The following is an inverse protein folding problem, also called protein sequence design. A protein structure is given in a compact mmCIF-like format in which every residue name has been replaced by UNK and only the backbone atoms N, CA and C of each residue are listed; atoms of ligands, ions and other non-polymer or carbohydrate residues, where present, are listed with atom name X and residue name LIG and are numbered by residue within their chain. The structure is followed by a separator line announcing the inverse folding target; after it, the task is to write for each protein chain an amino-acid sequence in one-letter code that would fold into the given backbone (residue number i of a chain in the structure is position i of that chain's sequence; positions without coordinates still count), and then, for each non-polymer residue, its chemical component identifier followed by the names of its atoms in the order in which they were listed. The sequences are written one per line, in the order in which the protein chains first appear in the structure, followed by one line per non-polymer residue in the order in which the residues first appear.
data_IF_544374154585
#
_entry.id   IF_544374154585
#
_cell.length_a   1.000
_cell.length_b   1.000
_cell.length_c   1.000
_cell.angle_alpha   90.00
_cell.angle_beta   90.00
_cell.angle_gamma   90.00
#
_symmetry.space_group_name_H-M   'P 1'
#
loop_
_entity.id
_entity.type
_entity.pdbx_description
1 polymer ?
#
# COMPACT_ATOMS: atom_id res chain seq x y z
N UNK A 1 1.16 13.78 49.47
CA UNK A 1 1.01 12.55 48.99
C UNK A 1 1.79 11.81 47.79
N UNK A 2 1.73 13.16 46.46
CA UNK A 2 2.29 12.19 45.28
C UNK A 2 3.28 11.85 45.38
N UNK A 3 4.15 12.52 46.30
CA UNK A 3 5.81 12.77 45.99
C UNK A 3 6.54 11.28 46.67
N UNK A 4 5.84 10.61 47.07
CA UNK A 4 6.05 9.18 48.01
C UNK A 4 5.72 8.08 46.98
N UNK A 5 4.34 8.30 46.49
CA UNK A 5 3.93 6.89 45.40
C UNK A 5 5.15 6.90 44.10
N UNK A 6 5.54 8.11 43.63
CA UNK A 6 6.88 8.52 42.89
C UNK A 6 8.36 7.55 43.19
N UNK A 7 8.64 7.80 44.39
CA UNK A 7 9.60 6.88 45.13
C UNK A 7 9.39 5.11 45.43
N UNK A 8 8.65 4.77 45.57
CA UNK A 8 7.73 3.29 45.64
C UNK A 8 7.44 2.61 44.70
N UNK A 9 7.54 3.35 43.90
CA UNK A 9 7.63 2.54 42.07
C UNK A 9 8.99 3.08 41.81
N UNK A 10 9.66 3.68 41.64
CA UNK A 10 10.91 3.73 41.18
C UNK A 10 12.42 2.90 41.83
N UNK A 11 11.81 2.69 43.25
CA UNK A 11 12.47 1.47 44.05
C UNK A 11 12.36 0.22 43.13
N UNK A 12 10.33 -0.18 42.99
CA UNK A 12 9.85 -1.50 42.93
C UNK A 12 10.79 -1.66 41.25
N UNK A 13 11.04 -0.61 40.58
CA UNK A 13 11.53 -0.96 38.73
C UNK A 13 12.94 -0.77 39.00
N UNK A 14 13.72 -0.11 39.97
CA UNK A 14 15.02 -1.00 40.14
C UNK A 14 15.16 -2.14 40.75
N UNK A 15 14.59 -2.70 41.58
CA UNK A 15 14.39 -4.05 42.22
C UNK A 15 14.36 -5.13 40.62
N UNK A 16 13.30 -4.80 39.89
CA UNK A 16 13.39 -5.03 39.30
C UNK A 16 14.03 -5.45 37.84
N UNK A 17 15.19 -4.90 37.80
CA UNK A 17 16.45 -4.05 36.58
C UNK A 17 17.59 -5.15 37.21
N UNK A 18 17.28 -5.08 38.41
CA UNK A 18 18.36 -5.86 38.82
C UNK A 18 18.25 -7.30 39.33
N UNK A 19 17.05 -7.80 39.16
CA UNK A 19 16.54 -9.00 38.71
C UNK A 19 17.16 -9.72 37.34
N UNK A 20 16.26 -8.44 36.50
CA UNK A 20 16.58 -8.92 35.52
C UNK A 20 18.10 -9.10 34.72
N UNK A 21 19.18 -7.86 35.57
CA UNK A 21 20.53 -8.36 35.43
C UNK A 21 20.98 -9.18 35.89
N UNK A 22 20.44 -9.98 36.90
CA UNK A 22 21.45 -10.98 37.69
C UNK A 22 20.62 -12.70 36.36
N UNK A 23 19.65 -12.44 36.16
CA UNK A 23 19.13 -13.55 34.84
C UNK A 23 19.60 -13.36 33.73
N UNK A 24 20.14 -12.06 33.37
CA UNK A 24 21.57 -11.80 31.51
C UNK A 24 22.69 -12.09 32.09
N UNK A 25 22.74 -12.14 33.65
CA UNK A 25 24.32 -12.69 33.95
C UNK A 25 24.45 -14.25 34.32
N UNK A 26 23.38 -14.65 34.65
CA UNK A 26 23.55 -16.74 34.66
C UNK A 26 23.51 -17.28 33.81
N UNK A 27 22.39 -16.87 32.93
CA UNK A 27 22.46 -16.70 30.77
C UNK A 27 23.58 -16.47 30.45
N UNK A 28 24.78 -15.91 30.47
CA UNK A 28 25.69 -15.77 29.98
C UNK A 28 26.97 -16.34 30.53
N UNK A 29 26.63 -17.07 31.96
CA UNK A 29 27.33 -17.94 32.46
C UNK A 29 27.29 -19.14 32.19
N UNK A 30 26.06 -19.38 31.98
CA UNK A 30 25.44 -20.71 31.17
C UNK A 30 25.90 -21.42 29.75
N UNK A 31 25.93 -19.70 29.19
CA UNK A 31 25.82 -20.00 27.49
C UNK A 31 27.93 -20.04 27.49
N UNK A 32 28.79 -19.50 28.17
CA UNK A 32 30.26 -19.74 28.60
C UNK A 32 30.37 -20.63 28.58
N UNK A 33 30.08 -21.20 29.85
CA UNK A 33 30.12 -22.85 30.44
C UNK A 33 29.77 -23.83 28.72
N UNK A 34 28.76 -24.03 28.30
CA UNK A 34 27.94 -24.30 27.14
C UNK A 34 29.58 -24.19 25.94
N UNK A 35 30.09 -23.09 25.71
CA UNK A 35 30.98 -22.54 24.83
C UNK A 35 32.07 -23.16 25.35
N UNK A 36 32.68 -23.44 26.63
CA UNK A 36 34.05 -23.73 27.24
C UNK A 36 33.60 -25.56 27.15
N UNK A 37 32.76 -26.13 27.27
CA UNK A 37 32.49 -27.46 27.20
C UNK A 37 32.62 -28.07 25.69
N UNK A 38 32.66 -27.27 24.45
CA UNK A 38 32.66 -27.81 23.10
C UNK A 38 34.28 -27.68 22.58
N UNK A 39 35.44 -27.34 23.20
CA UNK A 39 36.62 -27.09 23.00
C UNK A 39 37.25 -28.16 23.99
N UNK A 40 37.25 -29.17 24.07
CA UNK A 40 37.84 -30.26 24.93
C UNK A 40 37.02 -31.84 25.07
N UNK A 41 37.39 -31.74 23.56
CA UNK A 41 36.95 -33.62 23.52
C UNK A 41 37.11 -34.23 21.93
N UNK A 42 38.06 -34.38 21.23
CA UNK A 42 37.93 -34.59 20.15
C UNK A 42 38.31 -36.33 20.82
N UNK A 43 37.46 -37.16 20.95
CA UNK A 43 37.59 -38.66 20.87
C UNK A 43 36.28 -39.58 21.56
N UNK A 44 36.06 -39.80 20.27
CA UNK A 44 35.15 -41.30 20.20
C UNK A 44 33.88 -41.31 19.02
N UNK A 45 33.51 -41.90 18.49
CA UNK A 45 32.47 -41.82 17.60
C UNK A 45 31.49 -43.61 18.22
N UNK A 46 30.41 -43.16 19.14
CA UNK A 46 29.69 -44.20 19.98
C UNK A 46 28.63 -44.06 20.38
N UNK A 47 28.54 -42.65 20.54
CA UNK A 47 27.02 -42.09 20.84
C UNK A 47 26.30 -41.11 20.41
N UNK A 48 26.73 -40.97 18.54
CA UNK A 48 25.92 -40.68 17.88
C UNK A 48 24.28 -40.97 17.31
N UNK A 49 24.15 -41.92 17.83
CA UNK A 49 22.74 -42.23 17.61
C UNK A 49 21.37 -41.40 18.41
N UNK A 50 21.99 -41.53 19.98
CA UNK A 50 21.18 -40.93 20.75
C UNK A 50 20.90 -39.48 20.43
N UNK A 51 21.68 -38.37 20.27
CA UNK A 51 21.90 -37.30 20.41
C UNK A 51 21.03 -36.81 19.20
N UNK A 52 21.16 -37.55 18.23
CA UNK A 52 20.71 -37.43 16.86
C UNK A 52 19.09 -37.34 17.15
N UNK A 53 18.94 -38.48 17.25
CA UNK A 53 17.21 -38.53 18.22
C UNK A 53 17.09 -37.91 18.70
N UNK A 54 17.43 -37.18 19.76
CA UNK A 54 17.49 -36.04 20.52
C UNK A 54 16.57 -34.91 19.75
N UNK A 55 17.79 -34.04 18.58
CA UNK A 55 17.58 -33.45 17.98
C UNK A 55 16.55 -33.45 17.79
N UNK A 56 16.52 -34.60 16.30
CA UNK A 56 15.24 -34.89 15.62
C UNK A 56 14.19 -34.42 16.24
N UNK A 57 13.67 -34.55 17.64
CA UNK A 57 12.47 -35.20 18.29
C UNK A 57 12.38 -32.96 19.46
N UNK A 58 13.38 -32.58 19.11
CA UNK A 58 13.60 -31.23 19.12
C UNK A 58 13.06 -30.08 18.07
N UNK A 59 13.71 -30.81 17.13
CA UNK A 59 13.36 -30.04 15.72
C UNK A 59 11.59 -29.94 15.46
N UNK A 60 11.54 -31.51 15.98
CA UNK A 60 9.77 -31.86 15.52
C UNK A 60 8.86 -31.13 16.49
N UNK A 61 9.34 -30.95 17.84
CA UNK A 61 8.89 -29.85 18.85
C UNK A 61 8.90 -28.46 18.48
N UNK A 62 10.05 -27.68 17.83
CA UNK A 62 10.14 -26.62 17.61
C UNK A 62 8.87 -26.53 16.15
N UNK A 63 9.18 -27.08 15.34
CA UNK A 63 8.27 -27.19 14.25
C UNK A 63 6.81 -27.15 14.46
N UNK A 64 6.48 -27.74 15.45
CA UNK A 64 5.07 -28.14 16.28
C UNK A 64 4.41 -26.59 16.67
N UNK A 65 5.82 -26.11 17.29
CA UNK A 65 5.93 -24.94 18.34
C UNK A 65 5.91 -24.14 17.35
N UNK A 66 6.20 -23.44 15.84
CA UNK A 66 6.25 -22.90 15.52
C UNK A 66 4.73 -22.69 14.81
N UNK A 67 4.35 -23.70 14.26
CA UNK A 67 3.01 -24.16 13.76
C UNK A 67 1.78 -23.63 14.58
N UNK A 68 2.01 -24.02 15.76
CA UNK A 68 0.80 -23.36 16.61
C UNK A 68 0.89 -21.99 16.53
N UNK A 69 2.17 -21.45 16.86
CA UNK A 69 2.16 -19.68 17.00
C UNK A 69 1.70 -19.23 15.81
N UNK A 70 1.59 -19.98 14.44
CA UNK A 70 1.47 -19.35 13.02
C UNK A 70 0.11 -19.58 13.20
N UNK A 71 -0.71 -20.69 13.50
CA UNK A 71 -1.90 -20.60 13.87
C UNK A 71 -2.48 -19.78 14.51
N UNK A 72 -2.12 -19.61 16.14
CA UNK A 72 -2.51 -18.48 17.18
C UNK A 72 -2.66 -16.69 15.97
N UNK A 73 -1.38 -16.72 15.51
CA UNK A 73 -0.98 -15.23 14.75
C UNK A 73 -2.08 -15.00 13.97
N UNK A 74 -2.66 -15.83 12.99
CA UNK A 74 -3.85 -15.76 12.27
C UNK A 74 -4.94 -15.85 12.78
N UNK A 75 -5.20 -16.80 14.02
CA UNK A 75 -6.78 -16.01 14.55
C UNK A 75 -6.97 -15.00 15.36
N UNK A 76 -5.50 -14.44 15.73
CA UNK A 76 -5.08 -12.93 16.32
C UNK A 76 -5.57 -11.50 15.09
N UNK A 77 -5.21 -12.19 13.40
CA UNK A 77 -5.41 -11.50 12.72
C UNK A 77 -6.71 -11.11 12.55
N UNK A 78 -7.69 -12.51 12.45
CA UNK A 78 -9.00 -12.52 11.95
C UNK A 78 -9.94 -11.94 13.28
N UNK A 79 -9.20 -12.14 14.63
CA UNK A 79 -9.88 -11.37 15.37
C UNK A 79 -9.56 -9.97 15.30
N UNK A 80 -8.38 -9.33 14.97
CA UNK A 80 -8.38 -7.59 15.15
C UNK A 80 -9.17 -7.66 13.84
N UNK A 81 -9.89 -7.97 12.74
CA UNK A 81 -10.82 -7.50 11.53
C UNK A 81 -12.12 -7.50 12.27
N UNK A 82 -12.36 -8.47 13.04
CA UNK A 82 -13.14 -8.28 13.76
C UNK A 82 -13.84 -7.15 14.11
N UNK A 83 -13.33 -7.14 15.54
CA UNK A 83 -12.54 -6.13 16.30
C UNK A 83 -13.18 -4.61 15.20
N UNK A 84 -12.89 -4.86 14.45
CA UNK A 84 -12.39 -3.46 13.15
C UNK A 84 -13.80 -3.50 12.80
N UNK A 85 -14.38 -4.52 12.06
CA UNK A 85 -15.81 -4.60 11.83
C UNK A 85 -16.81 -3.70 12.63
N UNK A 86 -17.07 -4.89 13.92
CA UNK A 86 -17.61 -4.13 15.00
C UNK A 86 -17.49 -2.47 15.52
N UNK A 87 -16.53 -2.33 15.55
CA UNK A 87 -16.34 -0.85 15.71
C UNK A 87 -17.14 0.08 15.02
N UNK A 88 -16.54 -0.51 13.65
CA UNK A 88 -17.35 0.18 12.23
C UNK A 88 -18.95 0.23 12.65
N UNK A 89 -19.17 -1.10 12.68
CA UNK A 89 -20.75 -1.05 13.01
C UNK A 89 -21.17 -0.26 13.90
N UNK A 90 -20.66 -0.32 15.53
CA UNK A 90 -20.90 0.42 16.38
C UNK A 90 -20.56 2.14 16.21
N UNK A 91 -20.10 2.42 15.29
CA UNK A 91 -19.68 4.07 14.98
C UNK A 91 -21.29 4.03 14.11
N UNK A 92 -21.34 3.29 13.34
CA UNK A 92 -23.00 3.45 12.15
C UNK A 92 -23.90 3.40 13.45
N UNK A 93 -23.94 2.97 14.05
CA UNK A 93 -25.42 2.73 15.02
C UNK A 93 -24.87 3.77 16.52
N UNK A 94 -24.35 4.05 16.50
CA UNK A 94 -24.28 5.35 17.62
C UNK A 94 -24.74 7.20 16.54
N UNK A 95 -23.94 6.99 15.27
CA UNK A 95 -24.43 8.36 14.47
C UNK A 95 -26.13 7.75 13.91
N UNK A 96 -26.52 6.59 13.83
CA UNK A 96 -28.03 6.70 13.80
C UNK A 96 -28.31 7.08 14.68
N UNK A 97 -28.13 6.40 16.47
CA UNK A 97 -29.04 7.17 17.52
C UNK A 97 -28.85 8.50 17.86
N UNK A 98 -27.64 9.49 17.52
CA UNK A 98 -27.25 10.87 17.62
C UNK A 98 -28.61 11.82 16.37
N UNK A 99 -29.11 10.87 15.18
CA UNK A 99 -29.58 11.40 14.38
C UNK A 99 -31.44 11.55 15.61
N UNK A 100 -31.75 10.61 15.72
CA UNK A 100 -32.99 10.14 16.12
C UNK A 100 -32.95 10.86 17.48
N UNK A 101 -31.92 10.92 18.26
CA UNK A 101 -31.90 11.99 19.53
C UNK A 101 -31.71 13.33 19.67
N UNK A 102 -31.22 13.54 18.74
CA UNK A 102 -30.36 15.23 18.06
C UNK A 102 -29.26 15.09 18.90
N UNK A 103 -28.73 16.28 18.20
CA UNK A 103 -27.29 16.79 18.64
C UNK A 103 -26.74 17.62 19.90
N UNK A 104 -28.06 17.70 20.49
CA UNK A 104 -27.82 18.55 21.49
C UNK A 104 -28.07 17.57 22.68
N UNK A 105 -28.04 16.34 22.83
CA UNK A 105 -28.34 15.82 23.87
C UNK A 105 -27.27 14.40 24.10
N UNK A 106 -26.33 14.66 25.18
CA UNK A 106 -25.48 13.31 25.38
C UNK A 106 -25.94 11.98 25.41
N UNK A 107 -25.28 11.05 24.01
CA UNK A 107 -26.44 9.57 24.33
C UNK A 107 -26.30 8.71 25.49
N UNK A 108 -24.68 9.28 26.27
CA UNK A 108 -24.81 8.53 27.66
C UNK A 108 -25.72 8.44 28.69
N UNK A 109 -26.73 9.63 28.96
CA UNK A 109 -27.94 9.83 30.47
C UNK A 109 -28.80 9.32 28.99
N UNK A 110 -29.14 9.26 27.85
CA UNK A 110 -30.49 8.63 27.37
C UNK A 110 -30.25 7.21 27.51
N UNK A 111 -28.91 6.42 26.90
CA UNK A 111 -29.22 5.12 27.44
C UNK A 111 -29.24 4.51 28.81
N UNK A 112 -28.27 5.64 29.77
CA UNK A 112 -28.62 4.62 30.87
C UNK A 112 -29.94 4.92 31.96
N UNK A 113 -30.55 6.19 31.70
CA UNK A 113 -31.74 6.91 31.75
C UNK A 113 -33.21 6.61 31.48
N UNK A 114 -33.11 5.40 30.47
CA UNK A 114 -34.01 5.04 29.18
C UNK A 114 -35.34 5.22 29.56
N UNK A 115 -35.81 5.61 30.40
CA UNK A 115 -37.55 5.70 30.87
C UNK A 115 -38.25 7.23 30.18
N UNK A 116 -37.96 7.80 30.30
CA UNK A 116 -38.57 8.80 29.99
C UNK A 116 -37.99 10.00 28.81
N UNK A 117 -37.07 9.28 27.53
CA UNK A 117 -37.22 9.97 26.95
C UNK A 117 -38.20 9.41 25.51
N UNK A 118 -38.53 10.56 25.22
CA UNK A 118 -39.43 10.36 23.41
C UNK A 118 -38.46 11.00 22.79
N UNK A 119 -38.58 10.21 21.65
CA UNK A 119 -37.55 10.77 20.54
C UNK A 119 -37.67 12.05 19.77
N UNK A 120 -36.83 12.15 19.12
CA UNK A 120 -37.01 13.84 18.21
C UNK A 120 -37.99 13.60 17.29
N UNK A 121 -38.22 12.15 16.62
CA UNK A 121 -39.52 12.22 15.63
C UNK A 121 -40.93 12.25 16.35
N UNK A 122 -40.63 11.70 17.57
CA UNK A 122 -42.16 11.53 18.48
C UNK A 122 -42.78 13.32 18.65
N UNK A 123 -41.24 13.78 19.15
CA UNK A 123 -41.46 15.14 19.75
C UNK A 123 -42.03 16.60 18.35
N UNK A 124 -41.19 16.15 17.00
CA UNK A 124 -41.68 16.40 15.97
C UNK A 124 -43.29 16.05 15.98
N UNK A 125 -43.98 14.81 15.84
CA UNK A 125 -44.83 14.83 15.88
C UNK A 125 -45.87 15.43 17.08
N UNK A 126 -45.59 15.35 18.42
CA UNK A 126 -46.55 16.07 19.33
C UNK A 126 -46.54 17.20 18.83
N UNK A 127 -45.69 18.04 18.38
CA UNK A 127 -45.37 19.51 18.22
C UNK A 127 -46.23 19.92 17.23
N UNK A 128 -45.94 19.16 16.16
CA UNK A 128 -47.19 19.18 14.61
C UNK A 128 -48.56 19.04 15.23
N UNK A 129 -48.40 17.86 15.98
CA UNK A 129 -49.99 18.04 16.15
C UNK A 129 -50.83 18.36 17.61
N UNK A 130 -49.92 19.65 18.29
CA UNK A 130 -49.88 20.53 19.32
C UNK A 130 -50.21 22.16 17.94
N UNK A 131 -49.27 21.64 17.13
CA UNK A 131 -49.69 22.89 16.27
C UNK A 131 -50.88 23.10 15.40
N UNK A 132 -51.45 21.88 15.38
CA UNK A 132 -52.39 22.07 14.19
C UNK A 132 -53.79 22.09 14.87
N UNK A 133 -53.48 21.60 16.34
CA UNK A 133 -54.91 21.67 16.61
C UNK A 133 -55.25 23.42 17.53
N UNK A 134 -53.76 23.99 18.06
CA UNK A 134 -53.63 25.12 17.89
C UNK A 134 -54.15 26.36 16.73
N UNK A 135 -53.97 25.67 15.41
CA UNK A 135 -54.18 26.51 14.52
C UNK A 135 -55.49 26.03 14.32
N UNK A 136 -56.66 25.11 14.75
CA UNK A 136 -57.57 24.61 14.56
C UNK A 136 -58.73 25.35 15.46
N UNK A 137 -58.13 25.65 16.90
CA UNK A 137 -58.73 26.28 17.82
C UNK A 137 -58.50 27.65 17.53
N UNK A 138 -57.62 28.33 16.88
CA UNK A 138 -57.13 29.58 16.45
C UNK A 138 -58.87 29.99 15.10
N UNK A 139 -58.77 28.92 14.66
CA UNK A 139 -59.48 28.86 13.29
C UNK A 139 -61.23 28.99 13.78
N UNK A 140 -61.32 28.26 14.74
CA UNK A 140 -62.69 27.81 15.76
C UNK A 140 -63.46 29.34 16.26
N UNK A 141 -61.76 29.69 17.53
CA UNK A 141 -62.16 30.89 17.69
C UNK A 141 -61.96 32.40 16.88
N UNK A 142 -61.51 32.07 15.86
CA UNK A 142 -61.57 33.62 15.03
C UNK A 142 -63.21 33.01 14.38
N UNK A 143 -64.73 32.62 15.08
CA UNK A 143 -65.84 33.38 14.49
C UNK A 143 -66.10 34.67 15.22
N UNK A 144 -65.25 35.03 16.12
CA UNK A 144 -65.60 36.43 16.63
C UNK A 144 -64.49 37.62 16.29
N UNK A 145 -63.80 37.41 15.17
CA UNK A 145 -63.02 38.39 14.10
C UNK A 145 -63.74 39.38 13.89
N UNK A 146 -64.46 40.51 14.31
CA UNK A 146 -65.00 41.75 14.21
C UNK A 146 -63.28 42.65 13.91
N UNK A 147 -62.15 42.39 14.40
CA UNK A 147 -61.19 43.14 14.47
C UNK A 147 -60.18 42.82 13.45
N UNK A 148 -60.66 41.64 12.39
CA UNK A 148 -58.99 41.20 11.32
C UNK A 148 -59.54 42.52 10.37
N UNK A 149 -60.00 43.18 10.28
CA UNK A 149 -60.08 44.13 9.32
C UNK A 149 -59.24 45.36 9.15
N UNK A 150 -58.50 45.66 10.63
CA UNK A 150 -57.16 46.46 11.06
C UNK A 150 -55.65 46.14 10.65
N UNK A 151 -55.80 44.27 10.90
CA UNK A 151 -54.86 43.94 10.46
C UNK A 151 -54.30 43.08 9.40
N UNK A 152 -55.75 43.03 8.43
CA UNK A 152 -55.32 43.08 7.09
C UNK A 152 -55.37 43.94 6.02
N UNK A 153 -55.35 45.52 6.59
CA UNK A 153 -54.26 46.76 6.40
C UNK A 153 -53.47 46.76 6.72
N UNK A 154 -52.66 46.70 7.32
CA UNK A 154 -51.36 46.12 7.89
C UNK A 154 -50.47 44.97 6.77
N UNK A 155 -51.32 44.73 6.45
CA UNK A 155 -50.81 43.55 5.54
C UNK A 155 -50.76 44.07 4.52
N UNK A 156 -51.44 44.99 3.94
CA UNK A 156 -51.12 45.81 2.66
C UNK A 156 -49.66 46.44 2.58
N UNK A 157 -49.01 46.50 3.19
CA UNK A 157 -47.86 47.08 3.33
C UNK A 157 -47.25 46.30 2.16
N UNK A 158 -46.64 47.33 0.62
CA UNK A 158 -46.21 46.41 -0.06
C UNK A 158 -44.99 46.28 -0.33
N UNK A 159 -43.93 47.52 1.20
CA UNK A 159 -42.51 46.51 1.60
C UNK A 159 -42.26 45.01 1.94
N UNK A 160 -43.19 44.94 2.77
CA UNK A 160 -43.88 43.35 3.41
C UNK A 160 -44.03 42.00 2.04
N UNK A 161 -44.62 42.36 1.47
CA UNK A 161 -44.58 41.73 0.08
C UNK A 161 -43.46 41.45 -1.04
N UNK A 162 -43.05 42.78 -1.19
CA UNK A 162 -41.66 43.08 -1.79
C UNK A 162 -39.94 42.29 -1.36
N UNK A 163 -40.02 42.58 0.17
CA UNK A 163 -39.51 41.48 1.08
C UNK A 163 -39.84 40.12 0.72
N UNK A 164 -40.91 39.73 1.05
CA UNK A 164 -40.86 38.18 0.80
C UNK A 164 -41.03 37.73 -0.35
N UNK A 165 -41.15 38.34 -1.21
CA UNK A 165 -40.57 37.94 -2.90
C UNK A 165 -39.24 37.87 -2.90
N UNK A 166 -38.45 39.26 -2.11
CA UNK A 166 -37.24 38.92 -2.42
C UNK A 166 -36.48 37.85 -1.87
N UNK A 167 -37.22 37.17 -0.76
CA UNK A 167 -36.28 36.55 0.37
C UNK A 167 -36.68 34.94 -0.45
N UNK A 168 -37.69 34.76 -0.80
CA UNK A 168 -38.55 33.55 -1.85
C UNK A 168 -37.38 33.17 -2.85
N UNK A 169 -36.95 34.24 -3.49
CA UNK A 169 -36.13 34.55 -4.77
C UNK A 169 -34.62 34.19 -4.05
N UNK A 170 -34.42 34.58 -3.05
CA UNK A 170 -32.64 34.23 -2.28
C UNK A 170 -33.08 32.98 -1.69
N UNK A 171 -34.04 32.14 -1.49
CA UNK A 171 -33.93 30.64 -1.23
C UNK A 171 -34.08 30.01 -2.52
N UNK A 172 -34.50 30.41 -3.36
CA UNK A 172 -34.46 29.82 -4.86
C UNK A 172 -33.21 29.64 -5.31
N UNK A 173 -32.82 30.60 -5.46
CA UNK A 173 -30.89 30.59 -5.87
C UNK A 173 -30.24 30.03 -4.97
N UNK A 174 -30.42 29.98 -3.74
CA UNK A 174 -29.85 29.03 -2.58
C UNK A 174 -29.54 28.11 -2.98
N UNK A 175 -30.69 27.13 -2.96
CA UNK A 175 -31.56 25.83 -2.87
C UNK A 175 -30.69 25.36 -4.56
N UNK A 176 -30.88 26.28 -5.61
CA UNK A 176 -30.44 25.89 -7.11
C UNK A 176 -28.80 25.63 -6.95
N UNK A 177 -27.86 27.07 -6.16
CA UNK A 177 -26.42 26.85 -5.85
C UNK A 177 -26.37 25.70 -5.21
N UNK A 178 -26.51 24.94 -4.46
CA UNK A 178 -26.77 24.27 -3.66
C UNK A 178 -26.98 22.86 -4.22
N UNK A 179 -27.67 22.44 -5.08
CA UNK A 179 -27.83 21.88 -5.98
C UNK A 179 -27.19 21.11 -6.96
N UNK A 180 -26.60 22.41 -7.76
CA UNK A 180 -25.35 22.44 -8.59
C UNK A 180 -24.14 22.30 -8.05
N UNK A 181 -23.54 22.50 -6.93
CA UNK A 181 -22.87 22.00 -5.87
C UNK A 181 -22.92 20.55 -5.44
N UNK A 182 -23.84 20.37 -5.47
CA UNK A 182 -24.28 19.10 -4.92
C UNK A 182 -23.76 17.70 -6.25
N UNK A 183 -24.33 18.36 -7.40
CA UNK A 183 -24.47 17.45 -8.73
C UNK A 183 -23.07 17.37 -8.93
N UNK A 184 -22.11 18.99 -8.64
CA UNK A 184 -20.82 18.86 -8.67
C UNK A 184 -20.21 17.62 -8.03
N UNK A 185 -20.23 17.73 -6.86
CA UNK A 185 -19.19 16.94 -5.87
C UNK A 185 -19.49 15.12 -6.14
N UNK A 186 -21.06 14.99 -6.87
CA UNK A 186 -21.32 13.80 -7.00
C UNK A 186 -20.54 13.18 -8.28
N UNK A 187 -20.50 13.94 -9.27
CA UNK A 187 -19.87 13.85 -10.29
C UNK A 187 -17.97 13.65 -9.99
N UNK A 188 -17.67 14.65 -9.50
CA UNK A 188 -16.00 14.43 -9.04
C UNK A 188 -15.82 13.01 -8.38
N UNK A 189 -16.89 12.57 -6.91
CA UNK A 189 -16.93 11.09 -6.33
C UNK A 189 -16.69 10.45 -7.75
N UNK A 190 -17.99 10.55 -8.45
CA UNK A 190 -17.84 9.52 -9.64
C UNK A 190 -17.14 9.21 -10.70
N UNK A 191 -16.41 10.60 -10.96
CA UNK A 191 -14.85 10.45 -11.63
C UNK A 191 -13.49 10.07 -11.06
N UNK A 192 -13.53 10.65 -9.52
CA UNK A 192 -12.82 10.04 -8.81
C UNK A 192 -12.76 8.31 -8.45
N UNK A 193 -13.47 7.74 -8.25
CA UNK A 193 -14.30 6.35 -8.84
C UNK A 193 -13.76 5.82 -9.78
N UNK A 194 -14.06 6.08 -10.82
CA UNK A 194 -13.70 5.57 -12.06
C UNK A 194 -11.98 5.20 -12.11
N UNK A 195 -11.37 6.74 -11.81
CA UNK A 195 -9.74 6.58 -12.02
C UNK A 195 -9.12 5.84 -10.90
N UNK A 196 -9.52 5.65 -10.13
CA UNK A 196 -9.21 4.57 -8.63
C UNK A 196 -9.67 3.26 -9.48
N UNK A 197 -10.67 2.95 -9.88
CA UNK A 197 -11.03 1.36 -10.91
C UNK A 197 -9.41 1.51 -11.78
N UNK A 198 -9.50 2.42 -12.68
CA UNK A 198 -8.68 1.95 -13.76
C UNK A 198 -7.28 1.99 -13.37
N UNK A 199 -6.60 2.64 -12.03
CA UNK A 199 -5.32 2.33 -11.59
C UNK A 199 -5.17 1.27 -10.50
N UNK A 200 -6.37 0.64 -10.25
CA UNK A 200 -6.51 -0.67 -9.36
C UNK A 200 -6.62 -1.54 -11.07
N UNK A 201 -6.74 -1.54 -11.79
CA UNK A 201 -6.49 -2.64 -13.05
C UNK A 201 -5.29 -2.50 -13.63
N UNK A 202 -4.72 -1.25 -13.44
CA UNK A 202 -3.48 -0.76 -14.41
C UNK A 202 -2.34 -1.41 -13.57
N UNK A 203 -2.30 -1.45 -12.34
CA UNK A 203 -1.62 -2.05 -10.94
C UNK A 203 -1.82 -3.50 -10.94
N UNK A 204 -3.05 -3.91 -10.98
CA UNK A 204 -3.08 -5.37 -11.17
C UNK A 204 -2.31 -6.38 -12.70
N UNK A 205 -2.43 -5.73 -13.67
CA UNK A 205 -2.04 -5.68 -15.01
C UNK A 205 -0.28 -5.63 -14.77
N UNK A 206 0.47 -4.47 -14.01
CA UNK A 206 1.82 -4.51 -13.54
C UNK A 206 1.91 -5.44 -12.87
N UNK A 207 1.49 -5.86 -11.66
CA UNK A 207 1.54 -6.92 -10.60
C UNK A 207 1.44 -8.19 -11.60
N UNK A 208 0.71 -8.49 -12.48
CA UNK A 208 1.07 -9.76 -12.85
C UNK A 208 2.13 -10.12 -13.84
N UNK A 209 2.30 -8.98 -14.76
CA UNK A 209 3.71 -8.91 -15.81
C UNK A 209 4.72 -9.06 -14.73
N UNK A 210 5.13 -8.64 -13.78
CA UNK A 210 6.13 -8.49 -12.50
C UNK A 210 6.33 -9.41 -11.99
N UNK A 211 5.16 -10.34 -11.92
CA UNK A 211 5.52 -11.83 -11.60
C UNK A 211 5.54 -13.12 -12.79
N UNK A 212 5.46 -12.43 -13.78
CA UNK A 212 5.59 -13.48 -15.12
C UNK A 212 7.39 -13.26 -14.94
N UNK A 213 7.46 -11.94 -15.47
CA UNK A 213 9.01 -11.91 -15.81
C UNK A 213 9.44 -12.42 -14.45
N UNK A 214 9.39 -12.22 -12.99
CA UNK A 214 10.13 -13.00 -12.14
C UNK A 214 10.40 -14.58 -12.06
N UNK A 215 8.84 -15.38 -12.63
CA UNK A 215 9.10 -16.50 -12.79
C UNK A 215 10.18 -16.72 -14.02
N UNK A 216 10.21 -16.31 -14.88
CA UNK A 216 11.35 -16.13 -16.38
C UNK A 216 12.54 -16.00 -15.68
N UNK A 217 12.91 -15.18 -15.04
CA UNK A 217 14.28 -14.29 -14.53
C UNK A 217 14.68 -16.22 -13.28
N UNK A 218 13.88 -16.37 -12.92
CA UNK A 218 14.39 -17.98 -12.48
C UNK A 218 14.62 -19.48 -13.20
N UNK A 219 13.62 -19.22 -14.28
CA UNK A 219 13.90 -20.34 -14.80
C UNK A 219 15.37 -20.18 -15.99
N UNK A 220 15.69 -19.01 -16.01
CA UNK A 220 16.70 -18.63 -16.64
C UNK A 220 18.03 -18.68 -15.74
N UNK A 221 17.78 -18.47 -14.52
CA UNK A 221 18.56 -18.96 -13.42
C UNK A 221 18.73 -20.64 -13.69
N UNK A 222 18.14 -21.26 -13.55
CA UNK A 222 18.36 -22.36 -13.21
C UNK A 222 18.61 -23.16 -14.97
N UNK A 223 18.22 -22.89 -16.03
CA UNK A 223 19.34 -22.74 -17.74
C UNK A 223 20.79 -22.71 -17.06
N UNK A 224 21.18 -21.37 -17.04
CA UNK A 224 22.49 -20.71 -16.68
C UNK A 224 23.00 -21.71 -15.56
N UNK A 225 22.55 -22.37 -14.68
CA UNK A 225 22.96 -23.19 -13.49
C UNK A 225 23.51 -24.74 -14.61
N UNK A 226 22.35 -25.05 -14.93
CA UNK A 226 22.42 -26.31 -15.91
C UNK A 226 23.87 -25.76 -17.02
N UNK A 227 23.73 -25.19 -17.73
CA UNK A 227 25.18 -24.65 -18.45
C UNK A 227 26.20 -24.77 -17.88
N UNK A 228 26.38 -23.98 -16.57
CA UNK A 228 27.35 -23.94 -15.73
C UNK A 228 28.27 -25.40 -15.35
N UNK A 229 26.97 -26.32 -15.09
CA UNK A 229 26.80 -27.67 -14.56
C UNK A 229 27.79 -28.46 -15.54
N UNK A 230 27.45 -28.41 -16.87
CA UNK A 230 27.73 -29.15 -18.01
C UNK A 230 29.38 -28.43 -18.51
N UNK A 231 29.38 -27.52 -18.40
CA UNK A 231 30.89 -26.71 -18.21
C UNK A 231 32.07 -27.23 -17.42
N UNK A 232 31.37 -27.26 -16.23
CA UNK A 232 32.65 -28.07 -15.03
C UNK A 232 32.73 -29.50 -15.17
N UNK A 233 31.22 -30.45 -15.96
CA UNK A 233 31.84 -31.41 -16.03
C UNK A 233 32.63 -31.66 -17.51
N UNK A 234 32.57 -30.67 -18.77
CA UNK A 234 33.70 -31.40 -19.74
C UNK A 234 34.92 -30.61 -19.41
N UNK A 235 34.64 -29.82 -18.09
CA UNK A 235 36.30 -29.22 -17.52
C UNK A 235 36.69 -30.49 -16.78
N UNK A 236 36.28 -31.42 -16.30
CA UNK A 236 36.88 -32.90 -15.34
C UNK A 236 36.98 -33.68 -16.79
N UNK A 237 36.13 -33.70 -17.58
CA UNK A 237 36.59 -34.52 -19.11
C UNK A 237 38.08 -34.22 -19.70
N UNK A 238 38.16 -33.14 -19.86
CA UNK A 238 39.37 -32.54 -20.24
C UNK A 238 40.03 -32.86 -19.33
N UNK A 239 40.27 -32.39 -18.32
CA UNK A 239 41.11 -32.56 -17.04
C UNK A 239 41.59 -34.13 -17.04
N UNK A 240 40.56 -35.38 -17.42
CA UNK A 240 41.11 -36.59 -17.30
C UNK A 240 41.68 -37.04 -18.21
N UNK A 241 41.31 -36.70 -19.68
CA UNK A 241 41.73 -36.93 -20.96
C UNK A 241 43.33 -36.30 -20.85
N UNK A 242 43.52 -35.23 -20.25
CA UNK A 242 44.79 -34.47 -20.78
C UNK A 242 45.64 -35.30 -19.13
N UNK A 243 44.85 -36.12 -18.42
CA UNK A 243 46.34 -37.21 -17.76
C UNK A 243 46.40 -38.18 -18.56
N UNK A 244 45.86 -39.08 -19.24
CA UNK A 244 45.96 -39.91 -19.84
C UNK A 244 46.87 -39.70 -20.86
N UNK A 245 46.70 -38.67 -21.65
CA UNK A 245 47.37 -38.35 -23.04
C UNK A 245 49.10 -37.82 -22.39
N UNK A 246 49.36 -37.77 -21.06
CA UNK A 246 50.35 -37.16 -20.31
C UNK A 246 51.00 -39.26 -19.95
N UNK A 247 50.13 -39.56 -19.00
CA UNK A 247 50.20 -41.13 -18.90
C UNK A 247 50.84 -41.93 -20.35
N UNK A 248 50.04 -41.84 -21.43
CA UNK A 248 50.54 -42.33 -22.36
C UNK A 248 51.72 -42.17 -23.57
N UNK A 249 52.29 -40.64 -23.16
CA UNK A 249 53.18 -40.02 -23.61
C UNK A 249 54.73 -40.57 -22.82
N UNK A 250 54.42 -40.28 -21.38
CA UNK A 250 55.35 -41.19 -20.51
C UNK A 250 55.40 -42.43 -20.38
N UNK A 251 54.41 -43.02 -21.09
CA UNK A 251 54.41 -44.90 -21.36
C UNK A 251 55.19 -44.60 -22.57
N UNK A 252 54.70 -43.97 -23.36
CA UNK A 252 55.45 -44.08 -25.19
C UNK A 252 57.00 -43.55 -24.57
N UNK A 253 57.54 -42.58 -24.05
CA UNK A 253 59.16 -42.46 -24.03
C UNK A 253 59.21 -43.40 -23.01
N UNK A 254 58.78 -43.84 -22.30
CA UNK A 254 59.27 -45.51 -21.61
C UNK A 254 59.41 -46.44 -22.35
N UNK A 255 58.40 -47.12 -23.12
CA UNK A 255 58.25 -48.07 -24.24
C UNK A 255 58.96 -47.52 -25.48
N UNK A 256 59.61 -45.99 -26.32
CA UNK A 256 61.09 -45.46 -26.57
C UNK A 256 62.63 -46.05 -26.04
N UNK A 257 62.31 -46.12 -24.93
CA UNK A 257 63.69 -45.71 -23.59
C UNK A 257 64.04 -47.44 -23.71
N UNK A 258 63.16 -48.20 -23.60
CA UNK A 258 62.62 -49.83 -23.79
C UNK A 258 63.48 -50.46 -24.87
N UNK A 259 62.67 -50.13 -26.07
CA UNK A 259 62.34 -50.34 -27.45
C UNK A 259 63.47 -50.05 -28.00
N UNK A 260 64.89 -49.15 -27.98
CA UNK A 260 66.09 -48.98 -27.67
C UNK A 260 67.09 -50.29 -27.72
N UNK A 261 66.22 -51.22 -26.61
CA UNK A 261 66.93 -52.32 -26.33
C UNK A 261 66.51 -53.93 -26.81
N UNK A 262 65.38 -54.08 -27.50
CA UNK A 262 64.70 -54.95 -27.93
C UNK A 262 64.50 -55.05 -29.68
N UNK A 263 65.03 -54.97 -30.24
CA UNK A 263 64.39 -54.94 -31.65
C UNK A 263 65.28 -56.15 -32.45
N UNK A 264 65.39 -57.50 -31.66
CA UNK A 264 65.43 -58.70 -32.26
C UNK A 264 64.61 -60.20 -31.88
N UNK A 265 63.10 -59.79 -32.19
CA UNK A 265 62.17 -60.94 -31.95
C UNK A 265 61.60 -60.76 -33.06
N UNK A 266 61.84 -60.66 -34.17
CA UNK A 266 60.44 -60.49 -35.54
C UNK A 266 59.86 -62.44 -35.60
N UNK A 267 58.59 -62.93 -35.05
CA UNK A 267 58.72 -64.37 -35.58
C UNK A 267 57.42 -64.77 -34.89
N UNK A 268 55.83 -64.31 -34.66
CA UNK A 268 55.09 -64.80 -34.19
C UNK A 268 53.42 -64.28 -34.55
N UNK A 269 53.47 -64.08 -35.90
CA UNK A 269 52.03 -63.47 -36.37
C UNK A 269 50.47 -64.31 -36.32
N UNK A 270 50.64 -65.24 -36.44
CA UNK A 270 49.32 -66.07 -36.84
C UNK A 270 48.26 -66.34 -35.39
N UNK A 271 49.06 -66.50 -34.16
CA UNK A 271 47.74 -67.09 -33.13
C UNK A 271 47.31 -65.52 -32.58
N UNK A 272 48.20 -64.00 -32.43
CA UNK A 272 47.26 -62.89 -32.17
C UNK A 272 46.41 -62.29 -33.33
N UNK A 273 46.26 -62.84 -34.99
CA UNK A 273 45.51 -62.44 -35.89
C UNK A 273 44.42 -63.27 -35.31
N UNK A 274 44.38 -64.82 -34.90
CA UNK A 274 43.22 -65.25 -34.51
C UNK A 274 42.64 -64.84 -33.85
N UNK A 275 42.98 -64.39 -32.41
CA UNK A 275 42.72 -63.74 -31.25
C UNK A 275 41.66 -62.18 -31.09
N UNK A 276 42.62 -61.52 -32.74
CA UNK A 276 41.95 -60.05 -33.08
C UNK A 276 40.58 -60.84 -33.47
N UNK A 277 40.53 -61.44 -34.53
CA UNK A 277 39.31 -62.06 -35.14
C UNK A 277 38.34 -62.05 -34.30
N UNK A 278 38.36 -63.07 -33.00
CA UNK A 278 37.55 -63.51 -32.10
C UNK A 278 37.01 -62.31 -31.35
N UNK A 279 38.07 -60.89 -31.12
CA UNK A 279 37.77 -60.07 -30.29
C UNK A 279 36.98 -59.01 -31.34
N UNK A 280 37.16 -59.23 -32.80
CA UNK A 280 36.01 -58.08 -33.19
C UNK A 280 34.67 -58.91 -33.61
N UNK A 281 34.70 -59.89 -33.58
CA UNK A 281 33.37 -60.75 -33.50
C UNK A 281 32.37 -60.74 -32.61
N UNK A 282 33.44 -60.39 -31.38
CA UNK A 282 32.31 -60.07 -30.01
C UNK A 282 32.03 -58.75 -29.97
N UNK A 283 32.81 -58.20 -30.45
CA UNK A 283 32.46 -56.56 -30.54
C UNK A 283 31.02 -56.02 -31.24
N UNK A 284 31.33 -57.02 -32.67
CA UNK A 284 30.16 -56.71 -33.71
C UNK A 284 28.89 -57.23 -33.14
N UNK A 285 28.90 -58.43 -32.24
CA UNK A 285 27.63 -58.47 -31.45
C UNK A 285 27.30 -57.89 -30.33
N UNK A 286 28.08 -57.41 -29.68
CA UNK A 286 27.90 -56.07 -28.94
C UNK A 286 26.93 -54.77 -29.27
N UNK A 287 27.64 -54.22 -30.33
CA UNK A 287 27.22 -53.01 -31.59
C UNK A 287 25.70 -53.79 -31.71
N UNK A 288 25.50 -55.50 -32.32
CA UNK A 288 24.13 -55.38 -32.62
C UNK A 288 22.98 -55.58 -31.65
N UNK A 289 23.60 -55.94 -30.35
CA UNK A 289 22.54 -55.79 -28.75
C UNK A 289 22.09 -54.30 -28.56
N UNK A 290 23.41 -53.52 -28.70
CA UNK A 290 23.23 -51.94 -28.40
C UNK A 290 22.00 -51.77 -29.44
N UNK A 291 22.35 -51.97 -30.73
CA UNK A 291 21.55 -51.42 -31.93
C UNK A 291 20.23 -51.80 -31.62
N UNK A 292 20.03 -52.88 -31.32
CA UNK A 292 18.35 -53.84 -31.01
C UNK A 292 17.83 -52.74 -29.78
N UNK A 293 18.21 -52.60 -28.82
CA UNK A 293 18.01 -51.61 -27.55
C UNK A 293 18.15 -50.11 -27.91
N UNK A 294 18.88 -49.26 -28.70
CA UNK A 294 18.38 -48.20 -29.17
C UNK A 294 17.78 -48.23 -30.16
N UNK A 295 17.10 -49.31 -31.27
CA UNK A 295 15.70 -49.09 -31.56
C UNK A 295 14.49 -49.33 -30.88
N UNK A 296 14.54 -50.75 -29.55
CA UNK A 296 13.53 -50.45 -28.72
C UNK A 296 13.14 -49.20 -28.10
N UNK A 297 14.43 -48.52 -27.84
CA UNK A 297 14.15 -47.06 -26.83
C UNK A 297 13.82 -45.90 -27.73
N UNK A 298 13.97 -45.74 -29.28
CA UNK A 298 13.39 -44.94 -29.78
C UNK A 298 11.88 -45.51 -30.17
N UNK A 299 11.44 -46.73 -30.34
CA UNK A 299 10.08 -47.29 -30.21
C UNK A 299 9.30 -46.95 -29.36
N UNK A 300 10.08 -46.92 -27.84
CA UNK A 300 9.52 -46.26 -27.11
C UNK A 300 9.38 -45.00 -26.88
N UNK A 301 10.58 -43.95 -27.42
CA UNK A 301 10.11 -42.28 -27.61
C UNK A 301 9.40 -42.16 -28.44
N UNK A 302 8.86 -42.88 -29.54
CA UNK A 302 8.10 -42.56 -29.95
C UNK A 302 6.77 -43.30 -29.93
N UNK A 303 7.08 -43.20 -28.72
CA UNK A 303 5.11 -43.68 -27.81
C UNK A 303 5.03 -42.29 -27.42
N UNK A 304 3.32 -42.33 -26.69
CA UNK A 304 2.42 -41.48 -26.78
C UNK A 304 3.19 -40.17 -26.18
N UNK A 305 4.16 -40.02 -25.70
CA UNK A 305 5.37 -38.86 -26.13
C UNK A 305 5.47 -37.89 -27.32
N UNK A 306 5.45 -38.56 -28.68
CA UNK A 306 5.41 -37.76 -29.74
C UNK A 306 3.71 -37.27 -29.82
N UNK A 307 2.57 -38.24 -30.14
CA UNK A 307 1.55 -37.35 -30.03
C UNK A 307 0.83 -36.70 -29.72
N UNK A 308 1.47 -36.57 -28.16
CA UNK A 308 1.54 -35.29 -27.17
C UNK A 308 1.97 -34.40 -27.60
N UNK A 309 3.41 -34.60 -27.74
CA UNK A 309 3.85 -33.43 -28.47
C UNK A 309 3.60 -32.40 -29.64
N UNK A 310 3.05 -33.53 -30.46
CA UNK A 310 1.98 -33.00 -31.91
C UNK A 310 0.75 -32.25 -31.15
N UNK A 311 -0.05 -32.51 -30.33
CA UNK A 311 -1.47 -32.12 -29.91
C UNK A 311 -1.02 -30.48 -29.05
N UNK A 312 0.41 -30.71 -28.01
CA UNK A 312 0.87 -29.51 -27.66
C UNK A 312 1.12 -28.42 -28.70
N UNK A 313 1.74 -28.97 -29.87
CA UNK A 313 2.03 -28.13 -30.90
C UNK A 313 0.81 -27.47 -31.47
N UNK A 314 -0.09 -28.65 -31.81
CA UNK A 314 -1.32 -28.04 -32.35
C UNK A 314 -2.10 -27.29 -31.68
N UNK A 315 -2.37 -27.55 -29.80
CA UNK A 315 -2.78 -26.58 -29.05
C UNK A 315 -1.99 -25.06 -28.83
N UNK A 316 -0.84 -24.90 -29.16
CA UNK A 316 0.21 -24.03 -29.07
C UNK A 316 0.10 -22.80 -30.11
N UNK A 317 -0.44 -23.71 -31.61
CA UNK A 317 -0.73 -22.69 -32.98
C UNK A 317 -1.92 -22.09 -32.72
N UNK A 318 -3.48 -22.89 -32.15
CA UNK A 318 -4.46 -22.26 -31.72
C UNK A 318 -4.59 -21.50 -31.44
N UNK A 319 -3.91 -21.07 -29.85
CA UNK A 319 -3.48 -20.12 -28.98
C UNK A 319 -2.74 -19.12 -29.38
N UNK A 320 -1.52 -19.30 -30.57
CA UNK A 320 -1.22 -17.92 -31.36
C UNK A 320 -2.03 -17.54 -31.83
N UNK A 321 -3.26 -18.47 -32.57
CA UNK A 321 -3.76 -17.70 -33.51
C UNK A 321 -5.29 -16.93 -32.73
N UNK A 322 -5.45 -17.51 -31.65
CA UNK A 322 -6.14 -16.50 -30.80
C UNK A 322 -5.76 -15.40 -30.27
N UNK A 323 -4.54 -15.29 -30.15
CA UNK A 323 -3.81 -14.41 -29.56
C UNK A 323 -3.69 -12.84 -30.63
N UNK A 324 -4.02 -13.34 -31.97
CA UNK A 324 -3.00 -12.67 -33.02
C UNK A 324 -4.98 -12.03 -33.31
N UNK A 325 -6.05 -12.96 -33.43
CA UNK A 325 -7.56 -12.62 -33.20
C UNK A 325 -7.16 -10.81 -32.00
N UNK A 326 -7.06 -11.57 -30.62
CA UNK A 326 -7.26 -10.75 -29.88
C UNK A 326 -6.47 -9.51 -29.96
N UNK A 327 -5.84 -9.65 -30.72
CA UNK A 327 -4.52 -8.10 -30.83
C UNK A 327 -5.24 -7.58 -31.70
N UNK A 328 -5.51 -8.33 -33.16
CA UNK A 328 -6.84 -7.15 -34.11
C UNK A 328 -7.49 -6.55 -33.34
N UNK A 329 -8.59 -7.05 -32.81
CA UNK A 329 -9.79 -6.80 -31.66
C UNK A 329 -9.28 -5.42 -31.08
N UNK A 330 -8.24 -5.82 -30.50
CA UNK A 330 -7.56 -4.61 -29.81
C UNK A 330 -7.03 -3.18 -30.53
N UNK A 331 -6.39 -3.43 -31.85
CA UNK A 331 -5.89 -2.54 -32.47
C UNK A 331 -7.12 -1.75 -33.37
N UNK A 332 -8.19 -2.62 -33.37
CA UNK A 332 -9.30 -1.89 -33.76
C UNK A 332 -10.64 -1.07 -32.64
N UNK A 333 -10.17 -1.82 -31.32
CA UNK A 333 -11.10 -0.86 -30.89
C UNK A 333 -9.88 0.20 -30.10
N UNK A 334 -8.78 0.53 -30.59
CA UNK A 334 -7.99 1.05 -30.45
C UNK A 334 -8.19 2.41 -31.50
N UNK A 335 -8.49 1.84 -32.68
CA UNK A 335 -8.62 2.89 -34.13
C UNK A 335 -10.40 3.82 -33.58
N UNK A 336 -11.17 2.70 -32.95
CA UNK A 336 -12.67 3.28 -32.64
C UNK A 336 -12.55 3.80 -31.51
N UNK A 337 -11.46 3.70 -30.66
CA UNK A 337 -11.49 4.92 -29.33
C UNK A 337 -11.15 6.36 -30.30
N UNK A 338 -11.96 7.62 -29.55
CA UNK A 338 -11.44 8.85 -30.78
C UNK A 338 -10.07 9.12 -29.68
N UNK A 339 -8.97 9.52 -31.10
CA UNK A 339 -7.57 9.60 -29.54
C UNK A 339 -8.00 10.74 -28.73
N UNK A 340 -7.87 10.61 -27.16
CA UNK A 340 -7.89 11.43 -26.31
C UNK A 340 -6.63 12.82 -26.62
N UNK A 341 -5.88 12.43 -27.63
CA UNK A 341 -5.30 13.44 -28.35
C UNK A 341 -6.11 14.26 -28.93
N UNK A 342 -6.92 14.02 -29.91
CA UNK A 342 -8.15 14.98 -30.54
C UNK A 342 -8.76 16.02 -29.65
N UNK A 343 -9.70 15.24 -28.80
CA UNK A 343 -10.25 15.80 -27.54
C UNK A 343 -9.27 16.86 -26.90
N UNK A 344 -8.17 16.48 -26.27
CA UNK A 344 -6.75 17.50 -25.14
C UNK A 344 -6.54 18.38 -26.34
N UNK A 345 -6.25 18.38 -27.60
CA UNK A 345 -5.82 19.51 -28.43
C UNK A 345 -7.28 20.67 -28.78
N UNK A 346 -8.01 20.23 -28.90
CA UNK A 346 -9.42 21.29 -28.77
C UNK A 346 -9.88 21.69 -28.07
N UNK A 347 -9.53 21.03 -26.70
CA UNK A 347 -9.54 21.33 -25.29
C UNK A 347 -8.57 22.90 -25.12
N UNK A 348 -7.12 21.99 -25.25
CA UNK A 348 -5.63 23.20 -25.35
C UNK A 348 -6.01 24.27 -26.37
N UNK A 349 -6.70 24.38 -27.46
CA UNK A 349 -7.04 25.13 -28.46
C UNK A 349 -8.08 26.30 -27.84
N UNK A 350 -9.06 26.01 -27.61
CA UNK A 350 -10.56 26.20 -26.44
C UNK A 350 -9.88 27.14 -25.57
N UNK A 351 -8.52 26.83 -24.35
CA UNK A 351 -8.26 27.65 -23.62
C UNK A 351 -6.88 28.42 -23.86
N UNK A 352 -6.40 28.25 -25.05
CA UNK A 352 -5.28 29.31 -25.55
C UNK A 352 -6.67 30.78 -26.06
N UNK A 353 -7.71 30.42 -26.64
CA UNK A 353 -8.52 31.41 -27.39
C UNK A 353 -9.31 32.31 -26.21
N UNK A 354 -9.73 31.66 -24.86
CA UNK A 354 -10.45 32.14 -24.04
C UNK A 354 -8.81 33.10 -22.95
N UNK A 355 -7.68 32.31 -23.62
CA UNK A 355 -6.58 33.42 -22.52
C UNK A 355 -6.17 34.26 -23.26
N UNK A 356 -6.54 34.50 -24.52
CA UNK A 356 -6.42 36.19 -25.60
C UNK A 356 -7.45 36.50 -25.31
N UNK A 357 -8.21 35.94 -25.75
CA UNK A 357 -10.02 36.62 -25.34
C UNK A 357 -9.81 37.77 -23.77
N UNK A 358 -9.10 36.92 -22.78
CA UNK A 358 -9.21 38.08 -21.21
C UNK A 358 -8.19 38.41 -21.67
N UNK A 359 -6.92 38.64 -22.15
CA UNK A 359 -5.92 39.39 -22.31
C UNK A 359 -6.71 40.67 -23.19
N UNK A 360 -7.29 40.23 -24.31
CA UNK A 360 -7.98 42.09 -24.84
C UNK A 360 -8.73 42.11 -23.63
N UNK A 361 -10.05 41.78 -22.87
CA UNK A 361 -10.59 42.23 -22.34
C UNK A 361 -10.11 42.75 -21.19
N UNK A 362 -8.90 42.46 -20.90
CA UNK A 362 -7.82 43.87 -19.78
C UNK A 362 -7.35 44.64 -20.56
N UNK A 363 -7.23 44.77 -21.75
CA UNK A 363 -5.97 45.47 -22.44
C UNK A 363 -7.68 46.55 -22.74
N UNK A 364 -8.93 46.26 -23.19
CA UNK A 364 -9.70 47.15 -23.63
C UNK A 364 -9.87 48.12 -21.61
N UNK A 365 -10.15 47.11 -21.04
CA UNK A 365 -10.50 47.72 -19.61
C UNK A 365 -9.37 48.88 -19.43
N UNK A 366 -8.23 48.77 -19.64
CA UNK A 366 -6.76 49.59 -19.93
C UNK A 366 -7.23 50.62 -20.50
N UNK A 367 -7.85 50.60 -21.45
CA UNK A 367 -8.19 51.48 -22.37
C UNK A 367 -9.41 52.58 -21.84
N UNK A 368 -10.04 51.70 -21.34
CA UNK A 368 -11.53 52.19 -21.39
C UNK A 368 -11.63 53.27 -19.43
N UNK A 369 -9.82 52.43 -18.67
CA UNK A 369 -9.17 53.34 -17.75
C UNK A 369 -8.16 54.40 -18.59
N UNK A 370 -8.67 55.11 -18.59
CA UNK A 370 -7.98 56.45 -19.56
C UNK A 370 -7.24 56.77 -18.86
N UNK A 371 -6.22 58.05 -19.44
CA UNK A 371 -4.71 58.10 -18.43
C UNK A 371 -4.66 58.44 -16.81
N UNK A 372 -4.02 57.55 -16.28
CA UNK A 372 -3.95 58.14 -14.66
C UNK A 372 -3.17 60.12 -15.03
N UNK A 373 -3.96 61.01 -15.11
CA UNK A 373 -3.58 62.19 -14.59
C UNK A 373 -2.32 62.11 -13.50
N UNK A 374 -1.13 62.14 -13.64
CA UNK A 374 -0.47 62.54 -12.30
C UNK A 374 -0.82 63.27 -11.80
N UNK A 375 -1.38 63.01 -10.48
CA UNK A 375 -1.33 63.62 -9.15
C UNK A 375 -0.09 64.79 -8.64
N UNK A 376 0.42 65.39 -9.39
CA UNK A 376 1.18 66.48 -8.90
C UNK A 376 0.59 67.58 -8.47
N UNK A 377 0.00 67.41 -7.14
CA UNK A 377 -0.41 68.99 -6.29
C UNK A 377 0.87 69.84 -6.32
N UNK A 378 1.15 70.68 -7.19
CA UNK A 378 1.74 71.81 -6.58
C UNK A 378 1.49 73.03 -5.99
N UNK A 379 1.37 72.54 -4.66
CA UNK A 379 1.14 73.49 -3.69
C UNK A 379 1.90 74.70 -4.05
N UNK A 380 1.53 76.00 -3.76
CA UNK A 380 1.89 77.47 -4.43
C UNK A 380 2.87 77.38 -2.87
N UNK A 381 4.34 78.08 -3.14
CA UNK A 381 5.12 78.49 -1.83
C UNK A 381 4.49 79.52 -0.70
N UNK A 382 3.04 79.75 -0.96
CA UNK A 382 2.34 80.43 0.03
C UNK A 382 1.51 79.98 1.17
N UNK A 383 1.56 78.45 0.56
CA UNK A 383 0.60 77.13 1.02
C UNK A 383 1.63 76.23 2.49
N UNK A 384 2.95 76.82 1.60
CA UNK A 384 3.46 75.85 2.28
C UNK A 384 4.22 76.84 3.68
N UNK A 385 4.31 77.68 3.83
CA UNK A 385 4.31 78.25 4.85
C UNK A 385 2.79 78.72 6.05
N UNK A 386 2.54 78.40 5.52
CA UNK A 386 0.94 78.40 6.71
C UNK A 386 1.20 76.76 7.00
N UNK A 387 1.68 76.07 6.29
CA UNK A 387 1.48 73.94 7.10
C UNK A 387 2.48 74.18 8.48
N UNK A 388 3.57 75.24 7.91
CA UNK A 388 4.72 74.94 8.81
C UNK A 388 4.59 76.45 9.92
N UNK A 389 3.89 77.09 10.30
CA UNK A 389 3.61 77.58 10.90
C UNK A 389 2.61 76.92 12.29
N UNK A 390 2.06 76.26 10.75
CA UNK A 390 0.86 75.68 11.97
C UNK A 390 1.14 74.40 13.08
N UNK A 391 2.45 73.77 12.28
CA UNK A 391 3.28 72.85 12.74
C UNK A 391 3.96 72.93 14.16
N UNK A 392 4.23 74.12 14.01
CA UNK A 392 5.44 74.85 15.08
C UNK A 392 4.39 74.77 16.69
N UNK A 393 2.60 74.85 16.14
CA UNK A 393 2.07 75.52 17.49
C UNK A 393 1.82 73.84 18.35
N UNK A 394 2.01 72.57 17.98
CA UNK A 394 1.59 71.26 18.30
C UNK A 394 3.01 70.86 18.92
N UNK A 395 4.19 71.42 19.19
CA UNK A 395 5.38 70.74 19.95
C UNK A 395 5.60 71.38 21.25
N UNK A 396 4.22 71.67 21.93
CA UNK A 396 4.83 72.11 23.35
C UNK A 396 4.20 71.49 24.53
N UNK A 397 4.88 70.53 25.10
CA UNK A 397 4.28 69.66 26.35
C UNK A 397 3.48 68.63 26.30
N UNK A 398 4.06 67.27 27.79
CA UNK A 398 5.12 66.39 27.25
C UNK A 398 4.45 65.08 27.45
N UNK A 399 5.05 63.79 27.33
CA UNK A 399 5.28 62.14 27.80
C UNK A 399 5.99 61.97 28.50
N UNK A 400 5.42 61.85 29.66
CA UNK A 400 6.07 61.50 30.79
C UNK A 400 5.38 60.23 31.10
N UNK A 401 5.88 58.75 31.05
CA UNK A 401 5.78 57.13 32.11
C UNK A 401 5.21 56.48 30.60
N UNK A 402 6.13 55.48 30.34
CA UNK A 402 5.98 54.69 30.14
C UNK A 402 7.23 53.65 29.87
N UNK A 403 8.45 53.51 30.47
CA UNK A 403 9.37 52.66 30.47
C UNK A 403 9.17 51.59 31.45
N UNK A 404 8.15 50.36 31.21
CA UNK A 404 8.05 48.94 31.94
C UNK A 404 6.98 48.55 31.15
N UNK A 405 7.44 47.33 30.65
CA UNK A 405 8.11 46.08 31.15
C UNK A 405 8.82 44.75 29.86
N UNK A 406 10.08 45.00 29.92
CA UNK A 406 10.08 43.90 29.16
C UNK A 406 11.64 42.85 30.12
N UNK A 407 10.93 42.05 30.66
CA UNK A 407 11.75 40.63 31.46
C UNK A 407 10.62 39.78 32.19
N UNK A 408 10.36 39.06 31.49
CA UNK A 408 9.66 37.71 31.93
C UNK A 408 10.16 36.29 31.05
N UNK A 409 11.71 36.14 30.44
CA UNK A 409 11.57 34.34 30.56
C UNK A 409 11.31 33.56 31.56
N UNK A 410 10.37 32.84 31.67
CA UNK A 410 10.40 31.37 32.31
C UNK A 410 9.04 30.82 31.88
N UNK A 411 9.44 29.69 31.60
CA UNK A 411 8.48 28.53 31.89
C UNK A 411 7.15 28.40 31.73
N UNK A 412 6.44 27.06 30.88
CA UNK A 412 5.21 26.10 30.91
C UNK A 412 4.79 25.82 29.75
N UNK A 413 5.30 25.23 29.37
CA UNK A 413 4.43 23.56 29.31
C UNK A 413 3.62 23.15 27.96
N UNK A 414 3.95 22.15 27.40
CA UNK A 414 3.02 21.72 26.91
C UNK A 414 2.16 21.85 25.54
N UNK A 415 2.10 21.22 24.50
CA UNK A 415 1.19 20.71 23.44
C UNK A 415 1.97 19.34 22.37
N UNK A 416 1.33 18.38 22.49
CA UNK A 416 2.22 17.69 21.38
C UNK A 416 1.92 16.03 21.38
N UNK A 417 1.25 15.69 21.93
CA UNK A 417 -0.20 14.68 21.14
C UNK A 417 0.73 13.49 20.41
N UNK A 418 0.67 12.51 21.15
CA UNK A 418 1.04 11.39 20.56
C UNK A 418 0.84 10.02 21.88
N UNK A 419 -0.19 9.19 20.67
CA UNK A 419 -0.59 7.74 21.29
C UNK A 419 -1.14 7.69 22.50
N UNK A 420 -2.35 8.16 22.96
CA UNK A 420 -3.22 7.77 23.70
C UNK A 420 -4.00 6.87 22.86
N UNK A 421 -4.38 5.55 22.51
CA UNK A 421 -4.79 4.16 22.56
C UNK A 421 -4.44 2.98 22.54
N UNK A 422 -3.30 2.49 23.52
CA UNK A 422 -3.36 1.12 24.11
C UNK A 422 -2.90 1.32 25.54
N UNK A 423 -3.87 1.23 25.99
CA UNK A 423 -4.28 0.00 26.92
C UNK A 423 -5.57 0.54 27.85
N UNK A 424 -6.78 0.19 27.55
CA UNK A 424 -7.76 0.28 28.34
C UNK A 424 -8.35 -1.33 28.07
N UNK A 425 -7.87 -2.43 27.99
CA UNK A 425 -8.43 -4.10 28.31
C UNK A 425 -7.35 -4.97 29.30
N UNK A 426 -7.09 -4.39 30.22
CA UNK A 426 -6.35 -5.46 30.97
C UNK A 426 -6.69 -5.55 32.10
N UNK A 427 -8.27 -5.21 32.56
CA UNK A 427 -8.52 -5.37 33.49
C UNK A 427 -11.05 -5.04 33.51
N UNK A 428 -10.61 -6.37 32.62
CA UNK A 428 -12.16 -6.87 32.36
C UNK A 428 -11.75 -8.52 32.49
N UNK A 429 -11.29 -8.89 33.29
CA UNK A 429 -10.90 -10.40 33.43
C UNK A 429 -10.50 -10.74 34.84
N UNK A 430 -11.54 -10.28 35.78
CA UNK A 430 -11.60 -11.40 36.55
C UNK A 430 -12.50 -10.62 37.76
N UNK A 431 -13.76 -10.90 37.78
CA UNK A 431 -15.13 -11.13 38.44
C UNK A 431 -16.38 -12.39 37.82
#
# INVERSE_FOLDING_TARGET
MSTCLCGLQNRSLNLMLEKERQKVAKLQQSLSQASAGKEAGAGKPAEAKEGNAELEALTKEIAAGKEKVAVMTKKIGQLEAKVFLLEGENRKLVRALVREVGEEMPLAKVVDEGSDWKGRREQIIHLKDTIKQLREAAAAGSSTAASAAGLQAAASNSSLAKHESAHRSVIGKLNKERGAEFERMVGELAAAHREKEQLRLQYAGAASRRKVLEAEVVTLKDKLAVVLGKTQNDDKLIAALRSELAMASSRGQAAAAGSAAGRAAAGGGMPEVLQLRSRCGQLEEQVEQQQKIIRYLQAQQGGPGGERLDQLQDENEELRQQLAALQDDLEEASRQRPGTSGMSSALRQQVLTLQEDNNQLRQQLLQLKGPQVPTSLHLTESQQLVLEEAAKAVLVEPCSELDAIDEAEAVEDGAGLGDDMYLQEQQAGQA
#
